data_IF_154856239506
#
_entry.id   IF_154856239506
#
_cell.length_a   1.000
_cell.length_b   1.000
_cell.length_c   1.000
_cell.angle_alpha   90.00
_cell.angle_beta   90.00
_cell.angle_gamma   90.00
#
_symmetry.space_group_name_H-M   'P 1'
#
loop_
_entity.id
_entity.type
_entity.pdbx_description
1 polymer ?
#
# COMPACT_ATOMS: atom_id res chain seq x y z
N UNK A 1 -7.49 3.17 7.22
CA UNK A 1 -6.71 2.64 8.13
C UNK A 1 -5.75 1.90 7.14
N UNK A 2 -4.09 2.28 8.10
CA UNK A 2 -2.94 2.40 7.07
C UNK A 2 -2.21 1.37 7.20
N UNK A 3 -2.19 -0.07 8.67
CA UNK A 3 -2.22 -0.83 8.57
C UNK A 3 -2.28 -2.57 6.99
N UNK A 4 -3.57 -2.17 6.19
CA UNK A 4 -3.30 -2.53 4.51
C UNK A 4 -1.66 -3.07 3.84
N UNK A 5 -0.60 -1.48 3.87
CA UNK A 5 0.06 -2.04 3.60
C UNK A 5 1.25 -2.82 4.24
N UNK A 6 1.37 -3.18 5.25
CA UNK A 6 2.17 -3.71 6.13
C UNK A 6 2.16 -5.33 5.44
N UNK A 7 3.36 -5.65 5.27
CA UNK A 7 3.94 -7.15 4.61
C UNK A 7 2.93 -8.31 5.37
N UNK A 8 2.47 -9.61 4.77
CA UNK A 8 1.58 -10.52 4.92
C UNK A 8 2.80 -11.43 6.29
N UNK A 9 3.83 -11.34 6.46
CA UNK A 9 4.90 -11.41 7.16
C UNK A 9 4.77 -11.49 8.69
N UNK A 10 4.72 -11.81 9.54
CA UNK A 10 4.88 -11.93 11.31
C UNK A 10 6.64 -11.43 11.67
N UNK A 11 7.16 -11.79 10.62
CA UNK A 11 8.39 -11.48 11.40
C UNK A 11 8.61 -9.77 11.60
N UNK A 12 9.39 -9.81 12.62
CA UNK A 12 9.88 -8.39 13.27
C UNK A 12 10.15 -7.17 12.32
N UNK A 13 10.80 -7.28 11.17
CA UNK A 13 11.12 -6.61 10.36
C UNK A 13 9.28 -5.62 9.25
N UNK A 14 8.67 -6.75 9.83
CA UNK A 14 7.36 -6.78 9.23
C UNK A 14 6.55 -5.74 9.89
N UNK A 15 6.81 -5.37 11.61
CA UNK A 15 6.31 -5.07 12.43
C UNK A 15 6.74 -2.99 12.22
N UNK A 16 5.31 -2.42 12.84
CA UNK A 16 5.18 -1.26 12.87
C UNK A 16 6.05 -0.82 14.62
N UNK A 17 6.97 -0.24 14.32
CA UNK A 17 7.84 0.41 15.38
C UNK A 17 7.31 1.64 16.04
N UNK A 18 6.16 2.18 15.33
CA UNK A 18 5.49 3.25 15.81
C UNK A 18 4.22 2.67 16.22
N UNK A 19 4.24 3.66 17.45
CA UNK A 19 2.57 3.24 17.86
C UNK A 19 0.92 3.59 17.27
N UNK A 20 0.09 3.05 17.40
CA UNK A 20 -1.29 2.90 16.50
C UNK A 20 -1.28 4.88 16.92
N UNK A 21 -1.62 5.98 16.13
CA UNK A 21 -1.86 6.74 16.19
C UNK A 21 -0.88 8.04 16.95
N UNK A 22 0.54 6.94 17.02
CA UNK A 22 1.54 7.95 17.55
C UNK A 22 2.22 9.38 16.73
N UNK A 23 2.95 10.01 17.32
CA UNK A 23 3.82 10.85 16.94
C UNK A 23 5.13 9.81 16.06
N UNK A 24 5.60 10.05 15.13
CA UNK A 24 6.67 10.03 14.46
C UNK A 24 8.05 10.91 15.02
N UNK A 25 8.94 10.17 15.75
CA UNK A 25 9.80 10.67 15.92
C UNK A 25 11.36 10.53 15.57
N UNK A 26 12.27 11.44 15.79
CA UNK A 26 13.27 11.11 15.22
C UNK A 26 14.29 9.80 16.02
N UNK A 27 15.16 9.25 15.00
CA UNK A 27 16.19 8.38 16.22
C UNK A 27 16.79 9.81 16.58
N UNK A 28 17.71 9.33 17.68
CA UNK A 28 19.07 9.77 18.37
C UNK A 28 20.25 10.31 17.41
N UNK A 29 20.31 9.71 16.02
CA UNK A 29 21.14 9.61 15.38
C UNK A 29 20.95 10.95 14.46
N UNK A 30 19.26 10.77 13.99
CA UNK A 30 18.95 12.42 12.94
C UNK A 30 19.21 13.30 13.03
N UNK A 31 19.12 14.38 12.50
CA UNK A 31 19.29 15.86 12.23
C UNK A 31 17.76 16.15 13.31
N UNK A 32 17.76 17.29 14.22
CA UNK A 32 16.85 18.12 14.53
C UNK A 32 15.86 18.63 14.09
N UNK A 33 16.23 19.09 12.93
CA UNK A 33 15.38 19.48 11.89
C UNK A 33 14.30 18.53 10.94
N UNK A 34 14.87 17.02 11.34
CA UNK A 34 13.40 16.18 10.98
C UNK A 34 12.59 15.98 11.92
N UNK A 35 12.57 16.90 13.00
CA UNK A 35 11.50 16.82 14.18
C UNK A 35 10.22 17.53 13.51
N UNK A 36 10.76 18.75 12.96
CA UNK A 36 9.76 19.94 12.61
C UNK A 36 9.41 19.34 11.57
N UNK A 37 9.45 18.57 10.60
CA UNK A 37 9.43 18.03 9.36
C UNK A 37 8.13 17.50 9.68
N UNK A 38 8.55 16.18 10.46
CA UNK A 38 7.85 15.04 11.01
C UNK A 38 6.05 15.94 11.25
N UNK A 39 6.56 16.52 12.42
CA UNK A 39 5.28 17.54 13.20
C UNK A 39 4.37 18.19 11.70
N UNK A 40 5.03 18.69 10.65
CA UNK A 40 4.37 19.17 9.99
C UNK A 40 4.03 18.38 9.11
N UNK A 41 4.63 17.24 8.58
CA UNK A 41 4.27 16.39 6.91
C UNK A 41 3.65 15.07 6.86
N UNK A 42 3.79 14.41 8.08
CA UNK A 42 3.34 13.09 8.66
C UNK A 42 1.82 13.18 9.35
N UNK A 43 0.91 12.49 8.57
CA UNK A 43 -0.39 12.57 9.32
C UNK A 43 -0.37 11.30 9.65
N UNK A 44 -0.93 10.62 10.63
CA UNK A 44 -0.41 9.22 11.61
C UNK A 44 -2.14 8.86 11.37
N UNK A 45 -3.03 9.72 11.32
CA UNK A 45 -4.67 9.71 11.75
C UNK A 45 -5.37 8.01 11.32
N UNK A 46 -4.95 7.83 10.17
CA UNK A 46 -4.91 6.31 9.91
C UNK A 46 -4.03 5.28 10.07
N UNK A 47 -2.96 5.54 10.97
CA UNK A 47 -2.06 5.08 11.27
C UNK A 47 -2.55 4.14 12.54
N UNK A 48 -2.98 2.71 12.57
CA UNK A 48 -3.84 1.78 13.77
C UNK A 48 -2.75 0.59 14.19
N UNK A 49 -1.95 0.93 13.86
CA UNK A 49 -0.69 0.00 14.46
C UNK A 49 -0.43 -1.23 13.44
N UNK A 50 -0.09 -2.49 14.28
CA UNK A 50 0.20 -3.55 13.50
C UNK A 50 -1.09 -4.18 13.40
N UNK A 51 -0.95 -5.33 12.49
CA UNK A 51 -2.20 -6.23 11.93
C UNK A 51 -2.44 -7.03 12.73
N UNK A 52 -4.16 -6.77 12.83
CA UNK A 52 -4.79 -7.88 13.65
C UNK A 52 -4.24 -9.37 13.71
N UNK A 53 -4.45 -10.19 14.74
CA UNK A 53 -4.14 -11.74 14.42
C UNK A 53 -5.31 -12.16 13.65
N UNK A 54 -6.50 -12.00 13.65
CA UNK A 54 -7.53 -12.35 12.78
C UNK A 54 -7.70 -11.40 11.39
N UNK A 55 -6.58 -11.47 10.34
CA UNK A 55 -6.94 -10.58 8.97
C UNK A 55 -5.38 -11.72 8.31
N UNK A 56 -5.89 -11.46 7.14
CA UNK A 56 -4.73 -12.32 5.88
C UNK A 56 -4.19 -11.33 4.44
N UNK A 57 -3.64 -11.11 3.34
CA UNK A 57 -3.56 -10.93 2.72
C UNK A 57 -4.46 -10.23 1.93
N UNK A 58 -5.81 -10.63 1.46
CA UNK A 58 -6.05 -10.71 0.73
C UNK A 58 -7.65 -9.45 1.16
N UNK A 59 -7.58 -9.63 2.21
CA UNK A 59 -8.47 -8.30 3.54
C UNK A 59 -7.76 -7.60 3.58
N UNK A 60 -6.73 -7.41 3.88
CA UNK A 60 -6.13 -6.45 3.85
C UNK A 60 -5.83 -5.60 2.59
N UNK A 61 -5.56 -5.87 1.76
CA UNK A 61 -5.37 -5.40 0.15
C UNK A 61 -7.10 -5.30 -0.46
N UNK A 62 -7.88 -5.61 -0.37
CA UNK A 62 -9.16 -4.73 -0.39
C UNK A 62 -9.93 -3.69 0.89
N UNK A 63 -9.27 -3.46 2.10
CA UNK A 63 -8.96 -2.52 2.73
C UNK A 63 -7.90 -1.54 2.10
N UNK A 64 -6.99 -1.34 1.90
CA UNK A 64 -6.68 -0.95 0.77
C UNK A 64 -7.38 0.32 -0.07
N UNK A 65 -7.63 -0.61 -0.94
CA UNK A 65 -8.61 -0.31 -2.21
C UNK A 65 -9.75 0.96 -1.59
N UNK A 66 -10.85 0.24 -0.38
CA UNK A 66 -11.56 0.70 -0.08
C UNK A 66 -11.14 2.25 0.72
N UNK A 67 -10.30 2.13 1.62
CA UNK A 67 -9.65 3.62 1.53
C UNK A 67 -8.70 4.24 0.87
N UNK A 68 -7.72 4.05 -0.48
CA UNK A 68 -8.31 4.64 -1.44
C UNK A 68 -8.67 5.25 -1.99
N UNK A 69 -10.59 4.97 -2.46
CA UNK A 69 -11.12 5.32 -2.52
C UNK A 69 -12.67 6.45 -1.96
N UNK A 70 -12.02 5.97 -0.60
CA UNK A 70 -13.46 6.17 0.11
C UNK A 70 -12.49 7.33 1.77
N UNK A 71 -11.84 7.21 1.94
CA UNK A 71 -10.74 7.45 3.04
C UNK A 71 -9.88 9.22 2.67
N UNK A 72 -9.20 8.56 1.11
CA UNK A 72 -8.36 9.77 0.64
C UNK A 72 -9.02 10.85 -0.27
N UNK A 73 -8.90 11.98 -0.36
CA UNK A 73 -8.73 13.08 -1.24
C UNK A 73 -7.76 13.43 -2.13
N UNK A 74 -7.34 12.02 -2.44
CA UNK A 74 -6.37 12.68 -3.77
C UNK A 74 -5.87 11.72 -4.71
N UNK A 75 -6.06 12.45 -5.83
CA UNK A 75 -6.19 11.51 -7.42
C UNK A 75 -5.19 10.70 -7.30
N UNK A 76 -3.99 11.09 -6.65
CA UNK A 76 -2.36 10.24 -6.59
C UNK A 76 -1.99 9.60 -5.55
N UNK A 77 -1.91 8.29 -5.37
CA UNK A 77 -1.32 7.94 -4.06
C UNK A 77 -0.18 7.16 -4.54
N UNK A 78 0.60 7.95 -3.54
CA UNK A 78 2.23 7.32 -3.63
C UNK A 78 1.93 6.01 -2.13
N UNK A 79 1.93 4.74 -2.20
CA UNK A 79 2.21 3.51 -1.82
C UNK A 79 3.75 3.28 -1.65
N UNK A 80 4.46 2.79 -0.91
CA UNK A 80 5.74 2.01 -0.47
C UNK A 80 5.55 1.92 0.78
N UNK A 81 6.21 -0.16 0.40
CA UNK A 81 6.09 -1.10 0.92
C UNK A 81 6.91 -2.30 0.24
N UNK A 82 6.73 -3.86 0.51
CA UNK A 82 7.40 -4.71 0.31
C UNK A 82 7.36 -5.35 -1.40
N UNK A 83 7.70 -5.85 -1.93
CA UNK A 83 7.37 -6.11 -3.14
C UNK A 83 7.05 -7.31 -3.16
N UNK A 84 6.82 -8.17 -2.34
CA UNK A 84 5.98 -9.01 -2.46
C UNK A 84 4.81 -8.94 -1.87
N UNK A 85 4.08 -7.55 -1.52
CA UNK A 85 2.89 -7.21 -1.24
C UNK A 85 2.86 -7.03 -2.46
N UNK A 86 3.47 -6.09 -3.34
CA UNK A 86 2.93 -5.50 -4.85
C UNK A 86 2.58 -6.35 -5.88
N UNK A 87 2.79 -7.48 -5.96
CA UNK A 87 2.95 -8.70 -6.45
C UNK A 87 2.08 -9.34 -6.20
N UNK A 88 1.84 -9.49 -4.95
CA UNK A 88 0.30 -9.97 -4.36
C UNK A 88 -0.71 -9.19 -4.96
N UNK A 89 -0.66 -8.15 -4.86
CA UNK A 89 -1.61 -7.01 -5.13
C UNK A 89 -2.07 -6.97 -6.70
N UNK A 90 -1.46 -6.88 -8.08
CA UNK A 90 -1.15 -6.98 -8.91
C UNK A 90 -1.88 -8.41 -9.54
N UNK A 91 -1.43 -9.51 -8.78
CA UNK A 91 -2.17 -10.55 -9.00
C UNK A 91 -3.28 -11.02 -9.06
N UNK A 92 -3.93 -10.24 -7.37
CA UNK A 92 -5.05 -9.86 -7.00
C UNK A 92 -6.07 -9.22 -8.03
N UNK A 93 -5.49 -8.12 -8.66
CA UNK A 93 -6.36 -6.92 -9.00
C UNK A 93 -6.28 -6.82 -10.34
N UNK A 94 -5.03 -7.31 -11.52
CA UNK A 94 -5.03 -7.41 -12.91
C UNK A 94 -6.02 -8.29 -13.32
N UNK A 95 -7.05 -8.45 -14.27
CA UNK A 95 -7.66 -9.15 -14.77
C UNK A 95 -6.99 -10.91 -15.31
N UNK A 96 -7.98 -11.97 -14.77
CA UNK A 96 -7.02 -13.39 -14.76
C UNK A 96 -6.46 -13.21 -16.19
N UNK A 97 -7.36 -12.58 -17.22
CA UNK A 97 -7.10 -13.03 -18.72
C UNK A 97 -5.65 -12.52 -19.24
N UNK A 98 -4.88 -11.03 -18.36
CA UNK A 98 -3.96 -10.71 -18.78
C UNK A 98 -2.78 -11.26 -18.26
N UNK A 99 -2.19 -11.46 -18.96
CA UNK A 99 -0.83 -11.96 -19.09
C UNK A 99 0.18 -10.68 -18.57
N UNK A 100 0.42 -10.38 -17.72
CA UNK A 100 1.81 -9.13 -17.13
C UNK A 100 2.79 -9.93 -15.88
N UNK A 101 4.14 -9.09 -16.53
CA UNK A 101 5.19 -9.41 -15.49
C UNK A 101 5.01 -9.20 -14.07
N UNK A 102 3.95 -8.27 -13.90
CA UNK A 102 3.59 -7.99 -12.58
C UNK A 102 3.15 -8.82 -11.83
N UNK A 103 2.60 -10.17 -12.27
CA UNK A 103 2.21 -11.04 -11.71
C UNK A 103 3.20 -12.37 -11.43
N UNK A 104 4.20 -12.61 -12.25
CA UNK A 104 5.44 -13.34 -11.95
C UNK A 104 6.35 -13.13 -10.82
N UNK A 105 7.03 -11.35 -10.90
CA UNK A 105 8.07 -10.69 -11.05
C UNK A 105 7.59 -10.15 -9.84
N UNK A 106 8.67 -9.66 -8.82
CA UNK A 106 8.58 -8.87 -8.00
C UNK A 106 9.17 -7.85 -8.47
N UNK A 107 8.36 -6.25 -7.56
CA UNK A 107 9.53 -4.87 -8.12
C UNK A 107 10.79 -5.21 -7.35
N UNK A 108 11.78 -4.83 -8.44
CA UNK A 108 13.18 -4.40 -7.85
C UNK A 108 13.23 -3.74 -6.80
N UNK A 109 14.32 -3.47 -5.86
CA UNK A 109 14.67 -2.84 -4.88
C UNK A 109 14.33 -1.03 -4.92
N UNK A 110 13.71 -0.23 -4.66
CA UNK A 110 14.01 0.66 -5.34
C UNK A 110 12.82 1.09 -6.50
N UNK A 111 12.37 0.00 -7.48
CA UNK A 111 11.22 0.41 -8.37
C UNK A 111 10.50 0.87 -8.12
N UNK A 112 9.71 1.46 -8.86
CA UNK A 112 8.90 2.64 -9.09
C UNK A 112 8.11 2.58 -10.41
N UNK A 113 6.33 1.96 -10.03
CA UNK A 113 5.74 1.42 -11.30
C UNK A 113 4.51 2.59 -11.08
N UNK A 114 3.49 3.65 -12.11
CA UNK A 114 2.76 4.07 -11.81
C UNK A 114 1.68 2.86 -12.73
N UNK A 115 0.37 2.88 -12.08
CA UNK A 115 -1.19 2.34 -12.90
C UNK A 115 -2.31 2.99 -12.13
N UNK A 116 -3.20 3.00 -13.05
CA UNK A 116 -4.68 3.32 -12.58
C UNK A 116 -5.30 2.51 -12.05
N UNK A 117 -6.10 2.64 -11.17
CA UNK A 117 -6.91 1.85 -9.67
C UNK A 117 -8.04 2.20 -10.13
N UNK A 118 -8.94 1.16 -10.50
CA UNK A 118 -10.27 1.76 -11.08
C UNK A 118 -11.40 0.75 -9.48
N UNK A 119 -12.99 1.43 -9.56
CA UNK A 119 -13.96 1.09 -8.50
C UNK A 119 -14.82 0.55 -9.43
N UNK A 120 -15.56 -0.47 -9.39
CA UNK A 120 -17.26 -0.78 -9.94
C UNK A 120 -17.91 -0.87 -8.93
N UNK A 121 -19.46 -1.06 -8.73
CA UNK A 121 -20.33 -1.64 -8.15
C UNK A 121 -20.99 -2.80 -8.81
N UNK A 122 -21.01 -3.75 -8.04
CA UNK A 122 -21.74 -5.17 -8.51
C UNK A 122 -23.21 -5.13 -8.08
N UNK A 123 -23.68 -5.87 -9.31
CA UNK A 123 -25.59 -6.05 -8.51
C UNK A 123 -25.81 -6.11 -7.91
N UNK A 124 -25.04 -7.08 -6.58
CA UNK A 124 -25.20 -7.21 -5.16
C UNK A 124 -25.25 -6.10 -4.40
N UNK A 125 -24.72 -5.08 -4.91
CA UNK A 125 -24.59 -3.99 -3.69
C UNK A 125 -22.99 -3.84 -3.19
N UNK A 126 -22.19 -4.68 -4.01
CA UNK A 126 -20.63 -4.88 -3.13
C UNK A 126 -19.98 -4.03 -4.01
N UNK A 127 -18.51 -3.65 -3.93
CA UNK A 127 -17.48 -2.88 -4.74
C UNK A 127 -16.52 -4.05 -5.11
N UNK A 128 -16.11 -4.18 -6.33
CA UNK A 128 -15.02 -4.80 -7.17
C UNK A 128 -13.79 -3.70 -7.37
N UNK A 129 -12.71 -4.09 -7.37
CA UNK A 129 -11.64 -2.71 -7.49
C UNK A 129 -10.89 -3.88 -8.92
N UNK A 130 -10.43 -3.03 -9.63
CA UNK A 130 -9.41 -3.44 -10.66
C UNK A 130 -8.35 -2.27 -11.11
N UNK A 131 -7.03 -3.04 -12.03
CA UNK A 131 -6.05 -2.36 -12.32
C UNK A 131 -6.22 -2.21 -13.66
N UNK A 132 -6.42 -1.15 -14.20
CA UNK A 132 -5.92 -0.71 -15.72
C UNK A 132 -4.73 -1.48 -16.26
N UNK A 133 -4.63 -2.71 -16.99
CA UNK A 133 -3.75 -3.28 -17.58
C UNK A 133 -2.76 -2.55 -18.64
N UNK A 134 -3.12 -1.57 -19.50
CA UNK A 134 -3.12 -0.54 -19.96
C UNK A 134 -2.17 0.99 -19.74
N UNK A 135 -2.70 0.92 -17.94
CA UNK A 135 -2.35 2.40 -17.64
C UNK A 135 -0.93 1.58 -16.92
N UNK A 136 -0.78 0.75 -16.44
CA UNK A 136 1.01 0.11 -15.93
C UNK A 136 1.82 0.99 -16.68
N UNK A 137 2.48 1.88 -15.98
CA UNK A 137 3.73 2.22 -16.55
C UNK A 137 5.26 1.58 -15.40
N UNK A 138 6.30 1.33 -16.22
CA UNK A 138 7.83 1.60 -15.14
C UNK A 138 7.90 3.09 -15.21
N UNK A 139 8.33 3.66 -14.22
CA UNK A 139 8.90 4.79 -13.72
C UNK A 139 10.37 4.82 -13.14
N UNK A 140 10.57 3.94 -12.83
CA UNK A 140 12.30 3.47 -12.49
C UNK A 140 12.15 2.18 -12.30
N UNK A 141 12.98 1.19 -12.59
CA UNK A 141 13.54 0.12 -12.21
C UNK A 141 12.64 -1.06 -12.65
N UNK A 142 11.28 -1.00 -12.30
CA UNK A 142 10.55 -2.04 -12.61
C UNK A 142 10.61 -3.18 -12.08
N UNK A 143 10.23 -4.66 -12.62
CA UNK A 143 10.14 -5.60 -11.98
C UNK A 143 11.14 -6.79 -12.59
#
# INVERSE_FOLDING_TARGET
RLFPLQEISRNPDALSITPAKGKVVRAWTDPEELERLFEKQIDTRLHTGNKPVKTNGLLRMQEFCHVVFHDFEKETIIAVGHSLWFRSFFRTFLPHTVEHVSKKRKLINGGCVGFSLQRTETPDGGEQFMIDAKSITILYGGF
#
